data_IF_000185875280
#
_entry.id   IF_000185875280
#
_cell.length_a   1.000
_cell.length_b   1.000
_cell.length_c   1.000
_cell.angle_alpha   90.00
_cell.angle_beta   90.00
_cell.angle_gamma   90.00
#
_symmetry.space_group_name_H-M   'P 1'
#
loop_
_entity.id
_entity.type
_entity.pdbx_description
1 polymer ?
#
# COMPACT_ATOMS: atom_id res chain seq x y z
N UNK A 1 48.60 -10.97 8.84
CA UNK A 1 49.29 -12.58 9.67
C UNK A 1 48.41 -13.55 9.18
N UNK A 2 49.37 -14.63 8.47
CA UNK A 2 49.34 -15.70 7.98
C UNK A 2 48.96 -16.72 9.14
N UNK A 3 48.19 -17.56 8.52
CA UNK A 3 47.57 -18.96 9.36
C UNK A 3 46.99 -19.80 8.44
N UNK A 4 47.72 -20.52 7.48
CA UNK A 4 48.11 -21.77 7.34
C UNK A 4 47.59 -22.51 7.45
N UNK A 5 47.82 -23.10 6.47
CA UNK A 5 46.71 -24.99 5.87
C UNK A 5 47.65 -25.75 6.54
N UNK A 6 46.57 -27.26 6.69
CA UNK A 6 47.05 -27.92 6.81
C UNK A 6 46.41 -29.17 6.36
N UNK A 7 46.98 -29.81 5.60
CA UNK A 7 46.92 -31.25 4.38
C UNK A 7 47.79 -32.10 5.50
N UNK A 8 46.45 -33.20 5.33
CA UNK A 8 46.62 -34.70 5.68
C UNK A 8 46.38 -34.98 4.78
N UNK A 9 46.83 -36.18 4.20
CA UNK A 9 47.01 -37.59 3.25
C UNK A 9 46.53 -38.76 3.72
N UNK A 10 45.69 -39.32 4.01
CA UNK A 10 45.85 -40.54 4.19
C UNK A 10 45.29 -41.29 2.97
N UNK A 11 46.10 -42.75 2.88
CA UNK A 11 45.75 -43.86 1.34
C UNK A 11 44.57 -45.00 2.33
N UNK A 12 44.32 -45.02 1.06
CA UNK A 12 42.93 -46.89 1.04
C UNK A 12 43.79 -47.74 1.66
N UNK A 13 42.75 -48.80 2.09
CA UNK A 13 42.11 -49.43 0.83
C UNK A 13 40.57 -50.38 1.18
N UNK A 14 39.75 -50.24 0.16
CA UNK A 14 38.65 -51.06 0.02
C UNK A 14 38.03 -51.48 0.74
N UNK A 15 36.88 -51.29 0.33
CA UNK A 15 35.82 -51.98 0.94
C UNK A 15 34.06 -51.28 0.34
N UNK A 16 33.94 -52.20 -0.92
CA UNK A 16 32.37 -52.00 -1.67
C UNK A 16 31.60 -52.11 -0.50
N UNK A 17 30.66 -50.17 -0.63
CA UNK A 17 29.36 -50.14 0.04
C UNK A 17 28.86 -49.34 -0.54
N UNK A 18 27.64 -49.88 -0.73
CA UNK A 18 26.44 -49.36 -1.41
C UNK A 18 25.87 -47.86 -0.53
N UNK A 19 26.32 -46.92 -1.02
CA UNK A 19 26.21 -45.84 -0.37
C UNK A 19 25.07 -44.82 -1.37
N UNK A 20 23.85 -44.65 -0.50
CA UNK A 20 22.82 -44.15 -0.66
C UNK A 20 22.65 -43.04 -0.49
N UNK A 21 22.17 -42.31 -2.31
CA UNK A 21 22.51 -40.91 -2.22
C UNK A 21 21.46 -40.12 -1.40
N UNK A 22 21.80 -39.47 -0.02
CA UNK A 22 21.53 -38.90 0.68
C UNK A 22 22.11 -37.60 0.76
N UNK A 23 21.48 -36.37 -0.65
CA UNK A 23 22.13 -35.20 -1.05
C UNK A 23 21.61 -34.66 0.22
N UNK A 24 22.43 -33.15 0.46
CA UNK A 24 22.07 -32.69 1.32
C UNK A 24 20.72 -31.70 1.22
N UNK A 25 19.86 -32.01 2.09
CA UNK A 25 18.81 -30.64 2.04
C UNK A 25 19.31 -29.70 2.36
N UNK A 26 19.43 -28.59 1.24
CA UNK A 26 19.87 -27.10 1.45
C UNK A 26 18.82 -26.84 2.33
N UNK A 27 18.68 -25.91 3.57
CA UNK A 27 17.71 -24.87 4.22
C UNK A 27 17.54 -23.96 2.80
N UNK A 28 16.11 -24.36 2.78
CA UNK A 28 15.55 -23.11 1.88
C UNK A 28 15.36 -21.89 3.04
N UNK A 29 16.14 -21.29 2.97
CA UNK A 29 15.85 -20.01 3.73
C UNK A 29 14.24 -18.94 3.17
N UNK A 30 13.60 -19.69 3.82
CA UNK A 30 12.07 -18.97 3.60
C UNK A 30 12.19 -17.39 4.11
N UNK A 31 12.55 -16.76 3.23
CA UNK A 31 12.49 -14.95 3.69
C UNK A 31 11.18 -14.87 4.16
N UNK A 32 11.18 -14.14 5.25
CA UNK A 32 10.37 -13.65 6.37
C UNK A 32 9.49 -12.42 5.13
N UNK A 33 8.97 -12.58 4.85
CA UNK A 33 7.62 -11.57 4.85
C UNK A 33 7.70 -10.10 5.66
N UNK A 34 7.91 -8.97 5.72
CA UNK A 34 8.45 -8.16 6.70
C UNK A 34 6.57 -7.29 6.59
N UNK A 35 6.23 -6.92 7.45
CA UNK A 35 5.05 -5.91 7.84
C UNK A 35 5.48 -4.72 7.64
N UNK A 36 4.38 -3.90 7.69
CA UNK A 36 4.89 -2.41 6.78
C UNK A 36 3.83 -1.70 7.27
N UNK A 37 4.17 -0.25 7.92
CA UNK A 37 2.79 0.42 7.77
C UNK A 37 3.07 1.79 6.89
N UNK A 38 2.05 2.44 6.02
CA UNK A 38 1.69 3.99 5.71
C UNK A 38 1.95 4.83 7.35
N UNK A 39 3.65 5.54 7.35
CA UNK A 39 3.37 6.33 8.52
C UNK A 39 2.26 7.97 8.21
N UNK A 40 1.48 7.43 9.13
CA UNK A 40 -0.05 8.45 9.37
C UNK A 40 0.30 9.78 9.54
N UNK A 41 1.44 10.37 10.12
CA UNK A 41 1.94 11.90 10.21
C UNK A 41 2.61 11.88 8.65
N UNK A 42 3.24 11.33 7.74
CA UNK A 42 3.71 11.56 6.43
C UNK A 42 2.59 11.48 5.10
N UNK A 43 1.80 10.06 5.61
CA UNK A 43 1.00 9.59 4.68
C UNK A 43 -0.63 10.75 4.38
N UNK A 44 -1.31 11.60 3.14
CA UNK A 44 -2.21 11.64 3.15
C UNK A 44 -2.78 11.57 1.88
N UNK A 45 -4.24 11.11 1.65
CA UNK A 45 -5.28 10.93 1.02
C UNK A 45 -5.65 11.84 0.58
N UNK A 46 -5.84 12.64 -0.52
CA UNK A 46 -6.22 13.74 -1.41
C UNK A 46 -7.09 13.09 -2.27
N UNK A 47 -8.17 14.29 -2.65
CA UNK A 47 -8.91 13.86 -3.35
C UNK A 47 -9.32 15.72 -4.63
N UNK A 48 -9.48 15.41 -6.04
CA UNK A 48 -9.80 16.69 -6.09
C UNK A 48 -10.83 16.12 -7.35
N UNK A 49 -12.49 17.52 -6.92
CA UNK A 49 -13.38 17.69 -7.77
C UNK A 49 -13.56 18.49 -8.59
N UNK A 50 -14.05 18.24 -10.25
CA UNK A 50 -14.48 19.55 -10.83
C UNK A 50 -15.74 20.03 -10.64
N UNK A 51 -15.79 21.49 -10.62
CA UNK A 51 -17.58 22.24 -10.64
C UNK A 51 -17.21 22.99 -12.09
N UNK A 52 -18.39 22.10 -12.61
CA UNK A 52 -18.91 23.01 -14.18
C UNK A 52 -17.62 22.90 -15.07
N UNK A 53 -16.73 21.92 -14.76
CA UNK A 53 -15.03 22.17 -15.41
C UNK A 53 -14.27 23.40 -15.58
N UNK A 54 -14.57 24.11 -14.51
CA UNK A 54 -14.20 25.42 -14.85
C UNK A 54 -13.30 25.45 -13.38
N UNK A 55 -13.84 24.70 -12.23
CA UNK A 55 -13.21 25.32 -10.73
C UNK A 55 -13.20 23.55 -10.45
N UNK A 56 -12.41 23.53 -9.38
CA UNK A 56 -11.33 22.36 -8.18
C UNK A 56 -11.63 22.59 -6.89
N UNK A 57 -12.63 21.62 -6.63
CA UNK A 57 -12.42 21.43 -4.89
C UNK A 57 -11.75 20.45 -4.47
N UNK A 58 -10.78 20.52 -3.25
CA UNK A 58 -9.91 19.86 -2.62
C UNK A 58 -10.11 19.61 -1.53
N UNK A 59 -10.14 17.93 -1.51
CA UNK A 59 -10.29 17.73 0.23
C UNK A 59 -9.17 16.55 0.77
N UNK A 60 -8.96 16.44 2.10
CA UNK A 60 -8.00 15.35 2.30
C UNK A 60 -8.81 14.74 3.68
N UNK A 61 -8.48 13.61 3.59
CA UNK A 61 -8.55 12.78 4.64
C UNK A 61 -7.21 12.45 5.46
N UNK A 62 -7.12 13.20 6.86
CA UNK A 62 -5.81 13.33 7.86
C UNK A 62 -5.67 12.08 8.52
N UNK A 63 -6.81 11.08 8.85
CA UNK A 63 -6.68 10.10 9.84
C UNK A 63 -6.92 8.35 8.52
N UNK A 64 -6.65 7.53 8.81
CA UNK A 64 -6.32 6.42 8.04
C UNK A 64 -5.71 5.40 8.89
N UNK A 65 -6.13 4.38 8.79
CA UNK A 65 -5.42 3.02 9.50
C UNK A 65 -4.85 2.03 8.14
N UNK A 66 -3.65 1.53 8.27
CA UNK A 66 -2.94 0.77 6.77
C UNK A 66 -2.33 -0.45 7.95
N UNK A 67 -2.67 -1.23 7.16
CA UNK A 67 -1.40 -2.85 7.15
C UNK A 67 -0.84 -3.25 5.82
N UNK A 68 0.22 -3.22 5.81
CA UNK A 68 0.66 -3.66 4.45
C UNK A 68 1.61 -5.15 4.71
N UNK A 69 1.40 -5.62 3.82
CA UNK A 69 2.33 -6.94 3.94
C UNK A 69 3.40 -6.88 2.55
N UNK A 70 4.28 -6.23 2.35
CA UNK A 70 5.11 -6.53 1.22
C UNK A 70 6.25 -7.49 0.73
N UNK A 71 6.35 -8.00 -0.19
CA UNK A 71 7.61 -8.72 -0.45
C UNK A 71 8.05 -8.24 -1.76
N UNK A 72 9.60 -7.70 -1.26
CA UNK A 72 9.67 -6.65 -2.36
C UNK A 72 10.55 -7.96 -3.32
N UNK A 73 10.69 -9.65 -3.42
CA UNK A 73 11.10 -10.08 -3.93
C UNK A 73 10.41 -11.12 -5.03
N UNK A 74 8.93 -10.71 -4.61
CA UNK A 74 7.52 -11.21 -5.28
C UNK A 74 6.53 -9.67 -5.20
N UNK A 75 6.52 -8.74 -5.42
CA UNK A 75 5.72 -7.73 -5.37
C UNK A 75 4.13 -8.43 -5.87
N UNK A 76 3.79 -9.31 -6.32
CA UNK A 76 2.95 -9.66 -6.60
C UNK A 76 2.06 -10.17 -5.39
N UNK A 77 2.61 -10.79 -4.40
CA UNK A 77 2.22 -11.43 -3.08
C UNK A 77 1.74 -10.11 -2.14
N UNK A 78 2.17 -8.72 -2.16
CA UNK A 78 1.98 -7.55 -1.51
C UNK A 78 0.30 -7.63 -1.44
N UNK A 79 0.60 -7.35 -0.33
CA UNK A 79 -1.08 -7.33 0.65
C UNK A 79 -1.49 -5.81 0.99
N UNK A 80 -2.32 -4.67 0.57
CA UNK A 80 -2.02 -3.49 1.12
C UNK A 80 -4.12 -3.47 1.70
N UNK A 81 -4.14 -3.45 3.11
CA UNK A 81 -5.52 -2.53 3.68
C UNK A 81 -5.37 -1.37 4.18
N UNK A 82 -6.08 -0.57 3.88
CA UNK A 82 -6.50 0.70 4.38
C UNK A 82 -7.59 1.21 4.56
N UNK A 83 -8.12 1.85 5.98
CA UNK A 83 -9.10 2.02 6.37
C UNK A 83 -9.28 3.64 6.49
N UNK A 84 -10.08 4.23 6.06
CA UNK A 84 -10.40 5.85 6.12
C UNK A 84 -11.51 6.07 6.91
N UNK A 85 -10.89 7.17 7.92
CA UNK A 85 -11.73 7.57 8.92
C UNK A 85 -12.91 8.83 8.17
N UNK A 86 -14.16 8.73 7.77
CA UNK A 86 -14.66 9.84 7.09
C UNK A 86 -14.61 11.08 8.32
N UNK A 87 -14.86 11.27 9.16
CA UNK A 87 -14.71 12.30 9.82
C UNK A 87 -13.70 13.04 10.14
N UNK A 88 -12.38 12.18 9.78
CA UNK A 88 -11.34 13.31 9.32
C UNK A 88 -11.28 14.07 7.57
N UNK A 89 -12.03 14.02 7.22
CA UNK A 89 -12.26 14.80 6.20
C UNK A 89 -11.96 16.02 6.60
N UNK A 90 -11.41 16.76 5.73
CA UNK A 90 -10.76 18.45 5.82
C UNK A 90 -11.36 19.31 4.64
N UNK A 91 -11.52 20.05 4.30
CA UNK A 91 -11.94 21.19 2.79
C UNK A 91 -11.39 22.67 3.00
N UNK A 92 -10.81 23.00 2.18
CA UNK A 92 -10.73 24.58 2.16
C UNK A 92 -11.59 25.34 2.14
N UNK A 93 -12.60 25.18 2.14
CA UNK A 93 -13.85 26.14 2.53
C UNK A 93 -14.55 25.67 3.74
N UNK A 94 -15.04 26.43 4.95
CA UNK A 94 -16.01 26.59 5.78
C UNK A 94 -17.52 25.18 5.62
N UNK A 95 -17.71 24.79 6.52
CA UNK A 95 -19.31 23.77 6.01
C UNK A 95 -18.73 22.91 4.90
N UNK A 96 -17.78 22.92 3.90
CA UNK A 96 -17.96 21.83 2.80
C UNK A 96 -17.57 20.69 3.31
N UNK A 97 -16.83 20.20 4.29
CA UNK A 97 -16.62 19.34 5.03
C UNK A 97 -18.08 18.45 5.51
N UNK A 98 -18.73 19.67 6.24
CA UNK A 98 -19.66 18.88 6.65
C UNK A 98 -20.57 18.33 5.63
N UNK A 99 -21.26 19.18 4.86
CA UNK A 99 -21.74 18.95 3.65
C UNK A 99 -21.53 17.39 3.31
N UNK A 100 -19.92 16.96 3.01
CA UNK A 100 -19.69 15.84 2.17
C UNK A 100 -20.05 14.69 3.37
N UNK A 101 -19.53 14.72 4.37
CA UNK A 101 -20.07 14.26 5.76
C UNK A 101 -21.26 13.82 5.78
N UNK A 102 -22.85 14.32 5.55
CA UNK A 102 -24.37 14.36 5.29
C UNK A 102 -24.55 12.97 4.02
N UNK A 103 -25.86 12.75 4.60
CA UNK A 103 -26.24 11.58 4.13
C UNK A 103 -26.01 12.00 2.43
N UNK A 104 -25.95 12.85 1.88
CA UNK A 104 -26.36 13.62 0.47
C UNK A 104 -25.08 13.21 -0.35
N UNK A 105 -23.88 12.88 0.71
CA UNK A 105 -22.48 12.22 0.06
C UNK A 105 -21.90 11.12 0.56
N UNK A 106 -21.34 11.06 1.69
CA UNK A 106 -20.50 10.22 2.16
C UNK A 106 -20.91 9.48 3.56
N UNK A 107 -22.29 10.28 3.54
CA UNK A 107 -23.29 9.48 4.96
C UNK A 107 -22.59 9.05 5.88
N UNK A 108 -21.79 9.70 6.54
CA UNK A 108 -20.35 9.23 7.71
C UNK A 108 -21.21 8.60 8.86
N UNK A 109 -22.50 8.87 9.20
CA UNK A 109 -23.51 9.08 10.38
C UNK A 109 -23.62 7.27 10.10
N UNK A 110 -23.64 6.64 9.11
CA UNK A 110 -23.70 5.49 8.26
C UNK A 110 -22.65 4.47 8.37
N UNK A 111 -21.85 5.38 7.48
CA UNK A 111 -20.69 4.83 7.08
C UNK A 111 -19.38 5.30 7.53
N UNK A 112 -18.85 5.45 8.83
CA UNK A 112 -18.08 5.93 9.32
C UNK A 112 -16.60 5.96 8.92
N UNK A 113 -16.22 5.15 7.81
CA UNK A 113 -15.17 4.07 7.17
C UNK A 113 -15.36 4.01 5.75
N UNK A 114 -14.15 4.52 5.03
CA UNK A 114 -14.47 4.27 3.53
C UNK A 114 -12.98 2.72 3.49
N UNK A 115 -13.10 1.60 3.08
CA UNK A 115 -12.05 0.49 2.84
C UNK A 115 -11.39 0.56 1.66
N UNK A 116 -9.56 0.40 1.33
CA UNK A 116 -9.38 -0.89 0.71
C UNK A 116 -8.46 -1.62 0.65
N UNK A 117 -8.69 -2.71 0.25
CA UNK A 117 -8.56 -3.96 -0.22
C UNK A 117 -7.53 -4.43 -0.85
N UNK A 118 -6.64 -4.21 -1.32
CA UNK A 118 -5.57 -4.91 -2.75
C UNK A 118 -5.92 -6.02 -2.95
N UNK A 119 -6.07 -6.31 -4.52
CA UNK A 119 -6.52 -7.32 -5.13
C UNK A 119 -5.41 -8.18 -5.48
N UNK A 120 -4.27 -7.10 -5.96
CA UNK A 120 -3.42 -7.29 -7.09
C UNK A 120 -2.36 -6.38 -6.81
N UNK A 121 -1.13 -6.35 -6.55
CA UNK A 121 -0.15 -5.33 -7.06
C UNK A 121 1.37 -5.91 -8.15
N UNK A 122 0.94 -5.15 -9.50
CA UNK A 122 1.57 -5.67 -10.32
C UNK A 122 2.89 -4.69 -10.76
N UNK A 123 3.84 -4.83 -10.80
CA UNK A 123 5.29 -4.24 -11.30
C UNK A 123 5.34 -4.05 -12.62
N UNK A 124 5.31 -2.76 -13.10
CA UNK A 124 5.06 -2.05 -14.51
C UNK A 124 6.92 -1.50 -15.34
N UNK A 125 7.30 -1.14 -14.06
CA UNK A 125 9.09 -0.70 -13.62
C UNK A 125 9.59 -0.93 -12.93
N UNK A 126 11.01 -0.78 -12.98
CA UNK A 126 11.58 -0.50 -11.21
C UNK A 126 11.12 0.13 -10.59
N UNK A 127 10.15 1.46 -10.72
CA UNK A 127 9.54 2.55 -9.30
C UNK A 127 8.40 1.90 -10.02
N UNK A 128 7.25 1.86 -10.66
CA UNK A 128 6.43 2.17 -11.13
C UNK A 128 5.17 0.97 -11.01
N UNK A 129 4.17 0.87 -10.09
CA UNK A 129 3.77 -0.47 -9.80
C UNK A 129 1.34 0.40 -10.39
N UNK A 130 1.05 -1.00 -10.80
CA UNK A 130 -0.34 -0.89 -11.04
C UNK A 130 -0.86 -1.37 -9.65
N UNK A 131 -1.71 -0.83 -8.32
CA UNK A 131 -2.16 -1.87 -7.52
C UNK A 131 -3.63 -1.70 -7.80
N UNK A 132 -4.64 -3.09 -8.38
CA UNK A 132 -5.53 -3.06 -8.18
C UNK A 132 -6.13 -3.62 -6.76
N UNK A 133 -7.48 -3.32 -6.88
CA UNK A 133 -8.16 -3.56 -5.18
C UNK A 133 -9.34 -3.34 -5.19
N UNK A 134 -9.92 -3.43 -4.19
CA UNK A 134 -11.55 -3.37 -4.05
C UNK A 134 -11.80 -1.94 -3.10
N UNK A 135 -12.81 -1.08 -3.42
CA UNK A 135 -13.03 0.40 -2.63
C UNK A 135 -13.99 -0.01 -2.13
N UNK A 136 -14.55 0.37 -1.35
CA UNK A 136 -15.47 0.27 -0.09
C UNK A 136 -15.77 1.61 0.21
N UNK A 137 -16.79 2.52 -0.26
CA UNK A 137 -17.43 3.73 -0.16
C UNK A 137 -18.72 3.52 0.44
N UNK A 138 -19.56 3.97 1.58
CA UNK A 138 -21.14 3.88 1.73
C UNK A 138 -21.68 2.58 1.77
N UNK A 139 -20.93 1.39 1.98
CA UNK A 139 -21.70 0.36 1.83
C UNK A 139 -21.42 -0.51 0.57
N UNK A 140 -20.91 0.74 -0.74
CA UNK A 140 -20.78 -0.08 -1.45
C UNK A 140 -19.45 -0.60 -1.98
N UNK A 141 -18.84 -1.54 -2.30
CA UNK A 141 -17.79 -1.71 -3.58
C UNK A 141 -17.71 -1.77 -4.57
N UNK A 142 -16.53 -0.95 -5.11
CA UNK A 142 -16.43 -1.58 -6.66
C UNK A 142 -14.62 -1.86 -6.78
N UNK A 143 -14.28 -2.34 -7.98
CA UNK A 143 -12.54 -2.33 -8.13
C UNK A 143 -12.36 -1.16 -8.73
N UNK A 144 -11.35 -0.71 -8.17
CA UNK A 144 -10.40 0.36 -8.25
C UNK A 144 -9.02 0.17 -8.93
N UNK A 145 -8.17 1.12 -9.45
CA UNK A 145 -6.58 0.61 -9.85
C UNK A 145 -6.14 2.26 -9.68
N UNK A 146 -5.32 1.76 -9.47
CA UNK A 146 -4.12 3.08 -8.74
C UNK A 146 -2.68 2.76 -9.47
N UNK A 147 -2.19 3.72 -9.75
CA UNK A 147 -0.83 3.80 -10.24
C UNK A 147 0.28 4.15 -9.29
N UNK A 148 0.99 3.71 -9.02
CA UNK A 148 1.81 3.50 -7.58
C UNK A 148 3.20 4.01 -7.89
N UNK A 149 3.74 5.16 -8.03
CA UNK A 149 5.30 5.57 -8.06
C UNK A 149 6.10 5.81 -7.28
N UNK A 150 7.09 4.48 -7.15
CA UNK A 150 8.06 5.07 -5.58
C UNK A 150 9.16 6.05 -6.39
N UNK A 151 8.97 7.40 -5.80
CA UNK A 151 9.62 8.55 -5.93
C UNK A 151 11.29 8.82 -5.38
N UNK A 152 11.14 8.13 -4.25
CA UNK A 152 13.02 7.86 -3.12
C UNK A 152 12.23 6.84 -2.33
N UNK A 153 14.23 6.28 -1.89
CA UNK A 153 14.26 4.55 -1.35
C UNK A 153 15.59 5.55 -0.68
N UNK A 154 15.50 4.69 0.43
CA UNK A 154 16.25 5.22 1.56
C UNK A 154 16.87 4.34 2.63
N UNK A 155 17.90 3.86 3.10
CA UNK A 155 18.10 3.09 4.67
C UNK A 155 18.02 4.49 5.61
N UNK A 156 17.15 4.99 6.67
CA UNK A 156 17.15 6.18 7.62
C UNK A 156 18.03 5.20 8.14
N UNK A 157 19.34 5.80 8.42
CA UNK A 157 20.81 5.27 9.15
C UNK A 157 20.73 5.27 10.81
N UNK A 158 19.79 6.14 11.40
CA UNK A 158 19.35 5.84 13.14
C UNK A 158 18.51 4.80 13.19
N UNK A 159 17.94 4.40 12.74
CA UNK A 159 16.69 3.10 12.87
C UNK A 159 17.16 1.81 11.93
N UNK A 160 18.04 1.96 11.10
CA UNK A 160 18.22 1.12 10.39
C UNK A 160 17.09 0.12 9.75
N UNK A 161 16.14 1.32 9.55
CA UNK A 161 15.07 1.25 8.77
C UNK A 161 14.50 1.35 7.47
N UNK A 162 14.73 0.97 6.28
CA UNK A 162 14.12 1.36 4.74
C UNK A 162 12.57 1.69 4.91
N UNK A 163 13.04 2.78 4.14
CA UNK A 163 12.13 3.74 3.92
C UNK A 163 11.64 4.08 2.31
N UNK A 164 10.41 3.73 1.90
CA UNK A 164 10.03 4.05 0.45
C UNK A 164 8.82 5.39 0.38
N UNK A 165 8.91 6.43 -0.25
CA UNK A 165 8.25 7.41 -0.43
C UNK A 165 7.06 6.83 -1.27
N UNK A 166 6.01 6.67 -1.50
CA UNK A 166 5.62 6.60 -2.85
C UNK A 166 4.24 7.51 -3.19
N UNK A 167 3.89 7.95 -4.66
CA UNK A 167 2.96 9.02 -4.81
C UNK A 167 1.85 8.07 -5.93
N UNK A 168 0.82 7.78 -5.21
CA UNK A 168 -0.37 6.94 -5.90
C UNK A 168 -1.42 7.74 -6.80
N UNK A 169 -1.57 7.49 -7.49
CA UNK A 169 -2.97 8.35 -8.17
C UNK A 169 -3.84 7.41 -8.91
N UNK A 170 -4.61 7.84 -9.04
CA UNK A 170 -6.34 7.51 -9.63
C UNK A 170 -7.45 7.89 -9.50
N UNK A 171 -8.32 7.33 -10.32
CA UNK A 171 -9.94 8.09 -9.93
C UNK A 171 -10.62 7.21 -9.75
N UNK A 172 -11.82 7.68 -9.43
CA UNK A 172 -13.11 7.01 -9.40
C UNK A 172 -14.94 7.81 -9.61
N UNK A 173 -15.59 6.81 -9.70
CA UNK A 173 -16.74 7.98 -10.12
C UNK A 173 -17.74 7.60 -8.72
N UNK A 174 -18.39 8.73 -8.67
CA UNK A 174 -19.07 8.75 -7.05
C UNK A 174 -20.31 8.17 -7.43
N UNK A 175 -20.44 8.27 -8.32
CA UNK A 175 -22.04 8.04 -8.39
C UNK A 175 -22.09 6.57 -8.30
N UNK A 176 -21.03 5.66 -9.14
CA UNK A 176 -20.69 4.00 -8.49
C UNK A 176 -20.95 3.51 -7.42
N UNK A 177 -20.96 4.98 -6.28
CA UNK A 177 -20.68 4.68 -4.48
C UNK A 177 -22.09 5.60 -4.28
N UNK A 178 -23.35 5.41 -4.80
CA UNK A 178 -24.72 6.50 -4.28
C UNK A 178 -24.61 7.53 -4.30
N UNK A 179 -23.21 8.44 -4.95
CA UNK A 179 -23.03 9.98 -4.63
C UNK A 179 -23.23 10.59 -5.89
N UNK A 180 -24.47 10.91 -5.33
CA UNK A 180 -25.19 11.71 -7.02
C UNK A 180 -25.60 13.00 -6.87
N UNK A 181 -25.68 13.44 -5.73
CA UNK A 181 -26.21 15.02 -5.53
C UNK A 181 -25.23 15.85 -6.02
N UNK A 182 -26.01 16.68 -6.26
CA UNK A 182 -25.48 18.15 -7.63
C UNK A 182 -24.93 17.76 -8.58
N UNK A 183 -25.26 16.51 -9.19
CA UNK A 183 -24.48 15.69 -10.45
C UNK A 183 -24.71 16.95 -11.71
N UNK A 184 -25.36 17.90 -11.70
CA UNK A 184 -25.03 19.25 -12.96
C UNK A 184 -23.82 19.96 -12.41
N UNK A 185 -23.79 19.86 -11.61
CA UNK A 185 -23.12 21.47 -11.42
C UNK A 185 -21.54 20.50 -10.65
N UNK A 186 -21.46 19.24 -10.10
CA UNK A 186 -20.33 18.63 -9.44
C UNK A 186 -19.67 17.75 -10.85
N UNK A 187 -18.86 17.30 -11.03
CA UNK A 187 -17.99 16.46 -11.73
C UNK A 187 -18.41 14.42 -11.35
N UNK A 188 -19.28 13.56 -12.12
CA UNK A 188 -18.72 12.36 -11.15
C UNK A 188 -17.28 11.64 -11.32
N UNK A 189 -16.99 12.15 -11.94
CA UNK A 189 -15.03 11.57 -12.03
C UNK A 189 -14.14 12.87 -10.70
N UNK A 190 -13.67 11.60 -10.01
CA UNK A 190 -13.34 12.32 -8.37
C UNK A 190 -11.37 11.42 -8.59
N UNK A 191 -10.41 12.62 -9.09
CA UNK A 191 -9.38 12.51 -8.86
C UNK A 191 -8.51 12.31 -7.58
N UNK A 192 -7.63 10.95 -7.59
CA UNK A 192 -7.03 10.43 -5.83
C UNK A 192 -5.34 11.08 -6.30
N UNK A 193 -5.05 11.15 -5.16
CA UNK A 193 -3.88 11.37 -5.05
C UNK A 193 -3.40 11.14 -3.32
N UNK A 194 -2.41 10.17 -3.54
CA UNK A 194 -1.81 9.64 -2.20
C UNK A 194 -0.20 9.52 -2.20
N UNK A 195 -0.22 10.28 -0.53
CA UNK A 195 1.46 10.50 -0.51
C UNK A 195 1.34 9.12 0.55
N UNK A 196 2.25 8.18 0.61
CA UNK A 196 3.21 7.35 1.48
C UNK A 196 4.40 7.12 1.83
N UNK A 197 4.50 8.05 2.96
CA UNK A 197 5.61 7.27 3.53
C UNK A 197 5.58 5.70 4.19
N UNK A 198 6.47 4.54 3.55
CA UNK A 198 6.20 3.41 4.23
C UNK A 198 7.34 3.07 4.85
N UNK A 199 7.40 1.96 6.37
CA UNK A 199 8.56 1.89 6.71
C UNK A 199 7.93 0.59 7.22
N UNK A 200 9.13 -0.41 7.30
CA UNK A 200 9.18 -1.86 7.98
C UNK A 200 8.46 -1.07 9.87
N UNK A 201 7.48 -1.95 9.97
CA UNK A 201 7.14 -2.22 11.31
C UNK A 201 7.99 -3.43 12.19
N UNK A 202 8.47 -3.21 13.16
CA UNK A 202 9.14 -4.46 13.63
C UNK A 202 7.93 -5.29 14.49
N UNK A 203 7.53 -6.49 14.61
CA UNK A 203 6.46 -6.58 15.38
C UNK A 203 6.95 -6.39 17.00
N UNK A 204 5.88 -5.84 17.63
CA UNK A 204 6.19 -5.61 19.31
C UNK A 204 6.18 -6.86 19.38
N UNK A 205 7.56 -7.23 20.84
CA UNK A 205 7.70 -8.41 21.55
C UNK A 205 6.85 -8.23 22.30
#
# INVERSE_FOLDING_TARGET
MTSRFCFHRIRLPGALALLGLIGPLAPTCAQASAAYAIDPRSGRIEFTVSHLGLFHSHGEFSRFDSKLTIDSQHPERTAINVVIHIASLTMAWENAADLLRSAAFFDAAHYPDARFTSTAVVPVSANHYTVKGNLEVRGVTRPIELDADLVEQHLDTQTGTEIGNFVVQGHLQRSAFGMTADSDFISDRVDLRISARIQIIEPSG
#
